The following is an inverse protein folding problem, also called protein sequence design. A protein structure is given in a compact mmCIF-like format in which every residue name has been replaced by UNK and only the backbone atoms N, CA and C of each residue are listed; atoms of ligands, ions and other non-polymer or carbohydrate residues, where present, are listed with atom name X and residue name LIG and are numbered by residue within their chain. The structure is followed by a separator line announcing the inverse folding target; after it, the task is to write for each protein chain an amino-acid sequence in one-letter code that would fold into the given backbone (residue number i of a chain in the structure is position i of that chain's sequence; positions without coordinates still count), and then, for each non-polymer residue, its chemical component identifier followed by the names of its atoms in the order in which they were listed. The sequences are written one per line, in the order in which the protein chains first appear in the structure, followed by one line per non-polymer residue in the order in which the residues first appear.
data_IF_656891533022
#
_entry.id   IF_656891533022
#
_cell.length_a   1.000
_cell.length_b   1.000
_cell.length_c   1.000
_cell.angle_alpha   90.00
_cell.angle_beta   90.00
_cell.angle_gamma   90.00
#
_symmetry.space_group_name_H-M   'P 1'
#
loop_
_entity.id
_entity.type
_entity.pdbx_description
1 polymer ?
#
# COMPACT_ATOMS: atom_id res chain seq x y z
N UNK A 1 -0.43 -18.54 18.61
CA UNK A 1 -0.46 -17.43 18.27
C UNK A 1 -1.56 -16.97 17.13
N UNK A 2 -1.97 -16.21 17.78
CA UNK A 2 -3.83 -15.74 17.02
C UNK A 2 -3.21 -14.31 16.06
N UNK A 3 -3.59 -14.40 15.35
CA UNK A 3 -3.62 -13.50 13.90
C UNK A 3 -4.91 -12.70 13.36
N UNK A 4 -4.87 -11.71 13.52
CA UNK A 4 -6.44 -10.59 13.30
C UNK A 4 -5.53 -9.56 12.14
N UNK A 5 -6.59 -9.79 10.76
CA UNK A 5 -6.33 -8.96 9.67
C UNK A 5 -7.19 -8.33 9.83
N UNK A 6 -6.78 -6.70 9.96
CA UNK A 6 -7.43 -5.65 9.55
C UNK A 6 -7.91 -5.35 8.35
N UNK A 7 -9.07 -5.73 7.37
CA UNK A 7 -9.20 -5.51 6.18
C UNK A 7 -10.10 -4.51 5.97
N UNK A 8 -9.86 -3.48 4.71
CA UNK A 8 -10.43 -2.52 4.29
C UNK A 8 -11.17 -2.89 3.96
N UNK A 9 -12.63 -2.08 4.12
CA UNK A 9 -14.27 -2.11 3.25
C UNK A 9 -14.27 -1.26 2.57
N UNK A 10 -14.73 -1.20 1.43
CA UNK A 10 -14.76 -0.16 -0.11
C UNK A 10 -15.53 0.90 0.69
N UNK A 11 -14.32 2.22 0.60
CA UNK A 11 -14.47 3.57 1.39
C UNK A 11 -14.43 4.56 0.49
N UNK A 12 -15.10 5.16 0.20
CA UNK A 12 -15.46 6.40 -1.00
C UNK A 12 -13.83 6.74 -1.23
N UNK A 13 -13.74 7.46 -2.62
CA UNK A 13 -12.28 7.54 -2.98
C UNK A 13 -11.95 9.06 -2.43
N UNK A 14 -12.83 9.65 -1.80
CA UNK A 14 -12.31 11.23 -1.16
C UNK A 14 -12.34 10.82 0.30
N UNK A 15 -12.50 9.84 0.72
CA UNK A 15 -12.33 9.64 2.59
C UNK A 15 -10.93 8.50 2.13
N UNK A 16 -10.48 7.98 1.45
CA UNK A 16 -9.63 7.18 1.33
C UNK A 16 -8.31 7.21 2.01
N UNK A 17 -7.79 8.26 2.44
CA UNK A 17 -6.15 8.22 2.94
C UNK A 17 -5.86 8.34 4.30
N UNK A 18 -6.71 9.11 4.77
CA UNK A 18 -7.26 9.66 6.31
C UNK A 18 -7.26 8.48 7.01
N UNK A 19 -8.16 7.48 6.52
CA UNK A 19 -8.74 5.96 7.50
C UNK A 19 -7.54 5.32 6.70
N UNK A 20 -6.82 5.08 5.86
CA UNK A 20 -5.80 4.29 5.86
C UNK A 20 -4.42 4.59 6.94
N UNK A 21 -4.23 6.19 6.82
CA UNK A 21 -3.31 6.38 7.68
C UNK A 21 -3.74 5.76 9.80
N UNK A 22 -5.24 6.10 10.08
CA UNK A 22 -5.35 6.13 10.94
C UNK A 22 -5.54 4.64 11.47
N UNK A 23 -5.64 3.36 10.36
CA UNK A 23 -5.97 1.72 10.39
C UNK A 23 -4.81 1.79 10.60
N UNK A 24 -3.63 2.15 10.04
CA UNK A 24 -2.25 1.75 10.42
C UNK A 24 -1.64 1.90 11.70
N UNK A 25 -1.98 3.42 12.28
CA UNK A 25 -1.51 3.48 13.50
C UNK A 25 -2.20 2.94 14.74
N UNK A 26 -3.46 2.61 14.17
CA UNK A 26 -4.50 1.40 14.78
C UNK A 26 -4.01 0.18 15.54
N UNK A 27 -3.39 -0.26 14.35
CA UNK A 27 -3.13 -1.95 14.44
C UNK A 27 -1.60 -1.68 14.75
N UNK A 28 -1.06 -0.73 15.06
CA UNK A 28 0.34 -0.37 15.75
C UNK A 28 0.06 -0.29 17.12
N UNK A 29 -0.65 0.13 17.92
CA UNK A 29 -1.19 0.17 19.24
C UNK A 29 -1.61 -0.85 19.37
N UNK A 30 -1.98 -1.51 18.79
CA UNK A 30 -2.80 -3.01 18.88
C UNK A 30 -1.85 -3.86 19.41
N UNK A 31 -0.78 -3.99 18.43
CA UNK A 31 0.22 -4.79 18.59
C UNK A 31 1.55 -4.70 19.48
N UNK A 32 1.51 -3.61 19.80
CA UNK A 32 2.20 -3.10 21.26
C UNK A 32 0.99 -3.53 22.51
N UNK A 33 0.41 -3.20 22.29
CA UNK A 33 -0.57 -3.74 23.77
C UNK A 33 -0.23 -5.25 23.80
N UNK A 34 -0.57 -6.16 22.91
CA UNK A 34 -1.31 -7.19 22.80
C UNK A 34 0.38 -8.06 22.55
N UNK A 35 1.34 -7.67 22.38
CA UNK A 35 2.65 -7.94 22.84
C UNK A 35 2.77 -9.44 23.29
N UNK A 36 2.88 -8.98 24.66
CA UNK A 36 2.85 -10.11 25.07
C UNK A 36 1.77 -11.08 25.85
N UNK A 37 0.47 -11.24 24.72
CA UNK A 37 -0.78 -12.14 24.67
C UNK A 37 -0.21 -13.19 23.70
N UNK A 38 0.68 -12.74 22.94
CA UNK A 38 1.12 -13.87 21.40
C UNK A 38 0.43 -13.43 20.77
N UNK A 39 -0.42 -12.33 20.33
CA UNK A 39 -1.50 -12.03 19.28
C UNK A 39 -0.59 -11.22 18.15
N UNK A 40 -0.49 -11.10 17.29
CA UNK A 40 0.20 -10.55 15.96
C UNK A 40 -0.96 -9.59 15.38
N UNK A 41 -0.85 -8.44 15.29
CA UNK A 41 -1.72 -7.40 14.36
C UNK A 41 -0.85 -7.10 13.29
N UNK A 42 -1.51 -7.43 11.93
CA UNK A 42 -1.11 -7.12 10.58
C UNK A 42 -2.14 -6.27 10.04
N UNK A 43 -1.75 -5.28 9.61
CA UNK A 43 -2.09 -4.19 8.50
C UNK A 43 -1.53 -4.63 7.37
N UNK A 44 -2.27 -4.99 6.54
CA UNK A 44 -1.94 -4.94 4.33
C UNK A 44 -2.53 -3.76 4.01
N UNK A 45 -1.58 -2.65 3.49
CA UNK A 45 -1.85 -1.85 3.15
C UNK A 45 -2.16 -2.06 1.63
N UNK A 46 -2.46 -2.98 0.42
CA UNK A 46 -2.29 -3.16 -0.61
C UNK A 46 -1.75 -1.85 -1.59
N UNK A 47 -1.58 -2.02 -1.94
CA UNK A 47 -0.68 -1.00 -3.29
C UNK A 47 -1.47 -0.81 -4.70
N UNK A 48 -1.19 -0.35 -6.08
CA UNK A 48 -1.74 -0.37 -6.80
C UNK A 48 -2.33 -1.66 -7.53
N UNK A 49 -3.47 -2.23 -7.92
CA UNK A 49 -4.06 -3.73 -7.80
C UNK A 49 -4.76 -3.83 -8.95
N UNK A 50 -4.75 -4.31 -9.74
CA UNK A 50 -5.90 -4.63 -11.02
C UNK A 50 -6.94 -4.90 -10.90
N UNK A 51 -7.92 -4.19 -10.24
CA UNK A 51 -9.61 -4.23 -9.27
C UNK A 51 -10.40 -2.90 -10.16
N UNK A 52 -11.63 -3.87 -10.04
CA UNK A 52 -12.73 -2.80 -10.46
C UNK A 52 -12.78 -1.44 -9.94
N UNK A 53 -12.31 -1.11 -8.89
CA UNK A 53 -11.53 0.05 -7.89
C UNK A 53 -10.82 0.93 -8.36
N UNK A 54 -9.68 0.41 -9.00
CA UNK A 54 -8.74 0.99 -9.64
C UNK A 54 -8.64 1.37 -11.11
N UNK A 55 -9.60 0.62 -11.31
CA UNK A 55 -9.92 1.27 -12.91
C UNK A 55 -8.76 0.83 -14.11
N UNK A 56 -7.97 0.35 -13.73
CA UNK A 56 -6.43 -0.44 -14.48
C UNK A 56 -7.37 -1.79 -14.76
N UNK A 57 -7.25 -1.51 -15.84
CA UNK A 57 -7.52 -3.03 -16.85
C UNK A 57 -6.23 -3.35 -17.44
N UNK A 58 -5.48 -3.42 -17.84
CA UNK A 58 -4.12 -3.91 -18.14
C UNK A 58 -3.32 -4.71 -16.49
N UNK A 59 -3.02 -6.08 -16.76
CA UNK A 59 -2.23 -6.50 -15.53
C UNK A 59 -0.67 -6.15 -15.49
N UNK A 60 0.18 -5.63 -15.14
CA UNK A 60 1.61 -5.09 -15.51
C UNK A 60 2.59 -5.79 -13.92
N UNK A 61 3.42 -5.95 -14.47
CA UNK A 61 4.20 -6.38 -13.60
C UNK A 61 4.39 -5.46 -11.65
N UNK A 62 3.97 -3.75 -11.70
CA UNK A 62 3.94 -3.50 -10.88
C UNK A 62 1.58 -3.16 -10.00
N UNK A 63 0.89 -3.92 -11.49
CA UNK A 63 -0.50 -3.64 -11.19
C UNK A 63 -0.89 -5.79 -11.65
N UNK A 64 -0.73 -6.18 -10.09
CA UNK A 64 -0.90 -7.86 -10.31
C UNK A 64 -2.70 -7.69 -10.38
N UNK A 65 -3.13 -8.84 -10.70
CA UNK A 65 -4.71 -9.57 -10.46
C UNK A 65 -4.63 -9.25 -8.93
N UNK A 66 -6.07 -9.14 -8.87
CA UNK A 66 -6.20 -9.39 -7.63
C UNK A 66 -5.91 -11.41 -6.76
N UNK A 67 -5.93 -11.64 -7.30
CA UNK A 67 -5.96 -13.10 -7.35
C UNK A 67 -4.10 -14.21 -7.01
N UNK A 68 -3.26 -13.25 -7.69
CA UNK A 68 -2.03 -13.49 -7.61
C UNK A 68 -1.55 -12.33 -6.49
N UNK A 69 -2.06 -11.24 -6.01
CA UNK A 69 -1.50 -10.54 -5.18
C UNK A 69 -2.67 -11.60 -3.65
N UNK A 70 -3.57 -11.76 -3.68
CA UNK A 70 -3.99 -12.22 -2.22
C UNK A 70 -3.24 -13.42 -2.12
N UNK A 71 -2.52 -14.43 -3.29
CA UNK A 71 -1.67 -15.65 -3.15
C UNK A 71 -0.29 -14.91 -2.96
N UNK A 72 -0.05 -13.94 -2.83
CA UNK A 72 1.61 -13.47 -2.14
C UNK A 72 1.68 -12.88 -0.83
N UNK A 73 0.15 -12.19 -0.76
CA UNK A 73 -0.12 -11.56 0.57
C UNK A 73 -0.47 -13.10 1.76
N UNK A 74 -1.06 -14.41 1.13
CA UNK A 74 -1.48 -14.56 1.94
C UNK A 74 0.00 -15.85 2.46
N UNK A 75 1.00 -15.71 1.45
CA UNK A 75 2.60 -16.34 1.91
C UNK A 75 3.05 -15.76 2.82
N UNK A 76 3.35 -14.49 2.73
CA UNK A 76 3.83 -13.65 3.55
C UNK A 76 3.23 -13.15 5.13
N UNK A 77 1.66 -13.34 4.95
CA UNK A 77 1.24 -13.99 6.22
C UNK A 77 2.23 -14.56 7.25
N UNK A 78 2.64 -13.89 8.98
CA UNK A 78 3.37 -14.49 9.73
C UNK A 78 4.88 -14.26 9.38
N UNK A 79 5.31 -13.55 8.63
CA UNK A 79 6.45 -13.63 8.04
C UNK A 79 7.10 -11.89 8.68
N UNK A 80 5.76 -10.92 8.44
CA UNK A 80 6.19 -9.26 8.26
C UNK A 80 4.68 -8.53 9.09
N UNK A 81 5.08 -7.85 9.66
CA UNK A 81 4.14 -7.19 10.38
C UNK A 81 3.61 -5.78 9.74
N UNK A 82 4.32 -5.60 8.89
CA UNK A 82 3.60 -4.08 7.48
C UNK A 82 4.48 -4.53 6.21
N UNK A 83 3.86 -4.73 5.64
CA UNK A 83 4.04 -5.39 3.66
C UNK A 83 2.87 -5.33 3.06
N UNK A 84 3.79 -4.33 1.72
CA UNK A 84 2.90 -4.13 0.65
C UNK A 84 1.89 -5.78 0.41
N UNK A 85 2.41 -6.77 0.92
CA UNK A 85 1.93 -8.50 0.38
C UNK A 85 2.10 -8.46 -1.02
N UNK A 86 3.15 -7.73 -1.87
CA UNK A 86 3.53 -7.92 -3.34
C UNK A 86 5.02 -7.86 -3.39
N UNK A 87 6.11 -8.70 -3.34
CA UNK A 87 7.74 -8.54 -3.88
C UNK A 87 7.78 -7.45 -4.69
N UNK A 88 7.00 -7.32 -5.95
CA UNK A 88 7.56 -6.42 -6.89
C UNK A 88 7.29 -4.77 -6.38
N UNK A 89 6.12 -4.86 -5.26
CA UNK A 89 6.23 -3.28 -4.75
C UNK A 89 7.17 -2.84 -3.83
N UNK A 90 7.57 -3.85 -3.15
CA UNK A 90 8.45 -3.93 -2.66
C UNK A 90 9.70 -3.55 -3.05
N UNK A 91 10.25 -4.73 -3.94
CA UNK A 91 11.56 -4.12 -4.73
C UNK A 91 11.23 -2.87 -5.51
N UNK A 92 10.03 -2.44 -6.04
CA UNK A 92 10.18 -0.84 -6.54
C UNK A 92 10.58 0.07 -5.53
N UNK A 93 10.12 0.27 -4.14
CA UNK A 93 10.30 1.35 -3.21
C UNK A 93 11.71 0.92 -2.66
N UNK A 94 12.55 -0.28 -2.55
CA UNK A 94 13.48 -0.86 -2.59
C UNK A 94 14.54 0.60 -3.68
N UNK A 95 14.47 -0.14 -4.63
CA UNK A 95 15.02 0.95 -5.52
C UNK A 95 14.92 2.48 -5.99
N UNK A 96 13.92 2.88 -5.29
CA UNK A 96 13.49 4.06 -5.44
C UNK A 96 13.92 4.60 -4.06
N UNK A 97 14.30 3.81 -2.58
CA UNK A 97 15.61 4.29 -1.64
C UNK A 97 16.67 4.43 -2.37
N UNK A 98 17.47 3.35 -2.76
CA UNK A 98 18.87 2.94 -3.62
C UNK A 98 19.04 4.64 -4.08
N UNK A 99 17.91 4.88 -4.94
CA UNK A 99 18.36 5.82 -5.68
C UNK A 99 18.06 7.30 -5.04
N UNK A 100 17.57 7.50 -3.85
CA UNK A 100 17.53 8.50 -2.67
C UNK A 100 18.72 8.47 -2.22
N UNK A 101 19.16 7.81 -1.48
CA UNK A 101 20.52 7.82 -1.08
C UNK A 101 21.55 8.02 -1.77
N UNK A 102 21.26 7.34 -3.27
CA UNK A 102 22.78 7.51 -4.06
C UNK A 102 22.86 9.23 -4.52
N UNK A 103 21.16 9.90 -4.89
CA UNK A 103 21.62 11.08 -4.82
C UNK A 103 20.08 11.50 -4.62
N UNK A 104 19.69 12.34 -3.85
CA UNK A 104 19.17 13.25 -2.66
C UNK A 104 18.22 13.77 -4.08
N UNK A 105 18.92 15.04 -4.40
CA UNK A 105 18.07 15.74 -5.30
C UNK A 105 17.78 15.38 -6.29
N UNK A 106 18.07 14.11 -7.09
CA UNK A 106 17.58 13.49 -7.81
C UNK A 106 16.11 12.45 -8.02
N UNK A 107 16.20 11.70 -6.62
CA UNK A 107 15.36 11.17 -6.37
C UNK A 107 14.13 11.78 -6.02
N UNK A 108 14.21 12.96 -5.36
CA UNK A 108 13.44 13.37 -4.72
C UNK A 108 12.56 14.33 -5.69
N UNK A 109 13.13 14.58 -6.54
CA UNK A 109 12.87 15.67 -8.10
C UNK A 109 11.70 14.23 -8.75
N UNK A 110 12.37 13.40 -9.17
CA UNK A 110 11.70 11.95 -9.66
C UNK A 110 10.09 11.86 -9.06
N UNK A 111 10.60 11.55 -7.17
CA UNK A 111 9.01 11.11 -6.52
C UNK A 111 8.49 12.73 -6.49
N UNK A 112 8.68 13.27 -6.78
CA UNK A 112 7.66 14.95 -6.29
C UNK A 112 7.22 14.92 -8.04
N UNK A 113 8.00 14.79 -9.23
CA UNK A 113 7.46 15.37 -10.44
C UNK A 113 6.47 13.83 -10.73
N UNK A 114 6.38 12.53 -10.42
CA UNK A 114 5.20 11.38 -10.49
C UNK A 114 4.24 12.29 -9.34
N UNK A 115 3.88 12.55 -8.47
CA UNK A 115 2.91 12.67 -7.26
C UNK A 115 2.50 13.71 -7.83
N UNK A 116 3.04 14.77 -8.67
CA UNK A 116 2.49 16.09 -8.97
C UNK A 116 1.57 15.91 -10.35
N UNK A 117 1.73 14.78 -11.08
CA UNK A 117 1.82 14.38 -12.69
C UNK A 117 0.19 13.67 -12.63
N UNK A 118 -0.10 12.47 -11.08
CA UNK A 118 -1.18 12.21 -10.74
C UNK A 118 -1.70 12.97 -9.88
N UNK A 119 -1.42 13.94 -9.33
CA UNK A 119 -2.43 14.61 -8.41
C UNK A 119 -3.59 15.27 -9.45
N UNK A 120 -2.62 15.91 -10.49
CA UNK A 120 -3.16 16.90 -11.91
C UNK A 120 -4.23 15.98 -12.50
N UNK A 121 -4.09 14.80 -12.63
CA UNK A 121 -5.21 13.68 -13.36
C UNK A 121 -6.13 13.65 -12.60
N UNK A 122 -6.28 13.63 -10.90
CA UNK A 122 -6.90 13.60 -10.04
C UNK A 122 -8.13 14.71 -10.46
N UNK A 123 -7.11 15.81 -10.14
CA UNK A 123 -8.32 16.96 -10.23
C UNK A 123 -8.79 17.28 -11.60
N UNK A 124 -8.38 16.65 -12.92
CA UNK A 124 -8.75 16.69 -13.49
C UNK A 124 -10.14 15.90 -14.11
N UNK A 125 -10.22 14.79 -13.32
CA UNK A 125 -11.00 13.76 -13.15
C UNK A 125 -12.26 14.63 -12.75
N UNK A 126 -12.06 15.44 -11.08
CA UNK A 126 -12.80 16.33 -10.44
C UNK A 126 -13.64 17.24 -11.14
N UNK A 127 -12.75 17.76 -11.50
CA UNK A 127 -13.46 19.18 -12.66
C UNK A 127 -14.20 18.60 -13.73
N UNK A 128 -14.04 17.75 -14.38
CA UNK A 128 -15.02 16.77 -15.28
C UNK A 128 -16.22 16.35 -15.03
N UNK A 129 -16.58 15.92 -13.94
CA UNK A 129 -17.82 15.72 -12.80
C UNK A 129 -18.33 16.94 -12.14
#
# INVERSE_FOLDING_TARGET
MTFVIMKKYPIDPNHCSLLQAYVDKFTEGLDMEYYMKNILFQCVMPGFVCSNMSGIRRSSLFAPTAKTFVKSALSLVAVEKRTAGYYPHEFFVDCLNILVTASYNFGVWIVTRSMKNSRLKCLKKMKKQ
#
